data_IF_648264390411
#
_entry.id   IF_648264390411
#
_cell.length_a   1.000
_cell.length_b   1.000
_cell.length_c   1.000
_cell.angle_alpha   90.00
_cell.angle_beta   90.00
_cell.angle_gamma   90.00
#
_symmetry.space_group_name_H-M   'P 1'
#
loop_
_entity.id
_entity.type
_entity.pdbx_description
1 polymer ?
#
# COMPACT_ATOMS: atom_id res chain seq x y z
N UNK A 1 26.60 2.40 -21.25
CA UNK A 1 25.72 1.45 -20.36
C UNK A 1 24.67 0.69 -21.06
N UNK A 2 25.16 -0.82 -21.01
CA UNK A 2 23.88 -1.36 -21.25
C UNK A 2 22.69 -1.68 -20.17
N UNK A 3 21.36 -0.91 -20.80
CA UNK A 3 20.59 -0.44 -20.26
C UNK A 3 19.42 -2.20 -19.83
N UNK A 4 18.65 -2.17 -19.05
CA UNK A 4 17.65 -3.55 -18.60
C UNK A 4 16.07 -2.54 -18.23
N UNK A 5 14.90 -3.09 -19.27
CA UNK A 5 14.22 -2.24 -19.30
C UNK A 5 13.17 -3.52 -18.93
N UNK A 6 12.49 -3.13 -17.95
CA UNK A 6 11.07 -4.08 -17.54
C UNK A 6 9.96 -3.04 -17.44
N UNK A 7 8.73 -3.67 -18.40
CA UNK A 7 7.26 -3.28 -19.13
C UNK A 7 5.92 -4.29 -17.53
N UNK A 8 5.89 -3.10 -17.09
CA UNK A 8 4.42 -3.10 -16.62
C UNK A 8 3.61 -1.96 -17.36
N UNK A 9 2.17 -2.21 -17.18
CA UNK A 9 1.12 -1.00 -17.44
C UNK A 9 -0.39 -1.32 -16.31
N UNK A 10 -0.47 -0.03 -16.36
CA UNK A 10 -1.86 0.22 -15.86
C UNK A 10 -3.32 0.67 -17.04
N UNK A 11 -4.48 0.13 -16.00
CA UNK A 11 -5.45 1.10 -15.55
C UNK A 11 -6.53 0.74 -15.08
N UNK A 12 -7.52 1.94 -14.41
CA UNK A 12 -8.49 1.25 -13.40
C UNK A 12 -9.65 2.83 -13.69
N UNK A 13 -10.80 2.39 -14.16
CA UNK A 13 -12.09 2.90 -13.69
C UNK A 13 -13.32 1.73 -14.66
N UNK A 14 -13.58 1.31 -13.71
CA UNK A 14 -15.80 1.73 -14.09
C UNK A 14 -16.50 0.25 -13.14
N UNK A 15 -17.09 0.86 -12.34
CA UNK A 15 -18.43 -0.14 -11.63
C UNK A 15 -19.26 -0.79 -12.39
N UNK A 16 -18.87 -1.80 -11.93
CA UNK A 16 -20.53 -2.59 -12.49
C UNK A 16 -21.48 -2.84 -11.32
N UNK A 17 -23.00 -2.92 -11.60
CA UNK A 17 -23.56 -2.91 -10.03
C UNK A 17 -23.98 -4.14 -9.57
N UNK A 18 -23.13 -4.53 -8.15
CA UNK A 18 -24.08 -6.18 -7.34
C UNK A 18 -25.29 -5.17 -6.63
N UNK A 19 -26.23 -6.47 -6.32
CA UNK A 19 -27.33 -6.06 -5.69
C UNK A 19 -27.28 -5.56 -3.91
N UNK A 20 -27.40 -5.19 -3.84
CA UNK A 20 -27.35 -4.51 -2.01
C UNK A 20 -28.94 -5.52 -1.85
N UNK A 21 -27.96 -6.33 -0.38
CA UNK A 21 -28.98 -7.43 0.34
C UNK A 21 -28.96 -6.35 1.58
N UNK A 22 -30.24 -6.11 1.76
CA UNK A 22 -30.56 -5.50 3.20
C UNK A 22 -29.63 -5.76 4.24
N UNK A 23 -29.12 -4.79 5.36
CA UNK A 23 -28.14 -4.67 6.14
C UNK A 23 -29.07 -3.98 7.65
N UNK A 24 -28.95 -4.32 8.53
CA UNK A 24 -29.61 -3.68 9.88
C UNK A 24 -29.26 -2.51 10.62
N UNK A 25 -29.86 -1.78 10.98
CA UNK A 25 -29.63 -0.22 11.04
C UNK A 25 -29.32 0.30 12.61
N UNK A 26 -28.86 -0.72 13.10
CA UNK A 26 -27.24 -0.28 14.24
C UNK A 26 -25.97 -0.22 14.58
N UNK A 27 -25.47 0.87 14.02
CA UNK A 27 -24.29 1.65 14.38
C UNK A 27 -23.26 0.85 14.23
N UNK A 28 -22.29 0.86 13.17
CA UNK A 28 -21.02 0.54 13.09
C UNK A 28 -20.13 0.78 12.17
N UNK A 29 -18.43 0.74 12.07
CA UNK A 29 -17.84 1.13 10.69
C UNK A 29 -17.67 -0.57 9.95
N UNK A 30 -18.62 -0.57 9.13
CA UNK A 30 -18.53 -1.72 8.40
C UNK A 30 -18.33 -1.67 7.20
N UNK A 31 -17.34 -2.21 6.56
CA UNK A 31 -16.75 -2.38 5.29
C UNK A 31 -17.12 -4.25 4.68
N UNK A 32 -17.48 -3.46 3.19
CA UNK A 32 -17.75 -4.64 2.46
C UNK A 32 -17.28 -4.77 1.16
N UNK A 33 -15.44 -5.75 0.46
CA UNK A 33 -14.88 -5.66 -0.57
C UNK A 33 -15.09 -6.78 -0.85
N UNK A 34 -14.46 -7.36 -2.23
CA UNK A 34 -13.87 -8.18 -2.96
C UNK A 34 -12.19 -8.01 -2.42
N UNK A 35 -11.61 -9.23 -2.51
CA UNK A 35 -10.03 -9.18 -2.47
C UNK A 35 -9.54 -9.55 -3.91
N UNK A 36 -8.93 -8.78 -4.85
CA UNK A 36 -8.76 -8.75 -6.04
C UNK A 36 -6.76 -9.39 -5.95
N UNK A 37 -6.49 -9.71 -6.82
CA UNK A 37 -5.33 -10.19 -7.49
C UNK A 37 -4.38 -9.18 -7.99
N UNK A 38 -3.31 -8.53 -7.86
CA UNK A 38 -2.67 -7.50 -8.22
C UNK A 38 -3.02 -7.68 -10.00
N UNK A 39 -3.20 -6.34 -10.18
CA UNK A 39 -4.25 -5.88 -11.58
C UNK A 39 -3.14 -6.49 -12.50
N UNK A 40 -2.86 -7.37 -13.34
CA UNK A 40 -1.68 -7.45 -14.44
C UNK A 40 -2.40 -6.13 -15.68
N UNK A 41 -0.85 -6.28 -16.10
CA UNK A 41 -1.08 -5.42 -17.92
C UNK A 41 -2.51 -5.24 -18.03
N UNK A 42 -3.11 -5.95 -18.17
CA UNK A 42 -4.42 -6.47 -18.99
C UNK A 42 -5.51 -5.63 -18.38
N UNK A 43 -5.22 -5.08 -17.43
CA UNK A 43 -6.28 -4.65 -16.23
C UNK A 43 -7.69 -4.79 -16.28
N UNK A 44 -7.80 -6.42 -16.31
CA UNK A 44 -8.47 -7.23 -15.41
C UNK A 44 -9.14 -7.53 -14.13
N UNK A 45 -9.46 -6.88 -13.64
CA UNK A 45 -9.95 -7.57 -11.74
C UNK A 45 -10.31 -9.10 -11.60
N UNK A 46 -9.21 -9.93 -11.23
CA UNK A 46 -9.35 -10.84 -11.13
C UNK A 46 -9.12 -11.11 -9.35
N UNK A 47 -10.51 -11.87 -9.09
CA UNK A 47 -11.22 -12.16 -7.46
C UNK A 47 -9.69 -13.01 -7.48
N UNK A 48 -9.70 -12.67 -5.62
CA UNK A 48 -8.15 -13.70 -5.68
C UNK A 48 -8.96 -14.40 -4.48
N UNK A 49 -9.86 -15.81 -4.66
CA UNK A 49 -10.43 -16.47 -3.22
C UNK A 49 -9.70 -17.07 -2.30
N UNK A 50 -8.50 -17.34 -2.98
CA UNK A 50 -7.46 -17.97 -1.70
C UNK A 50 -6.65 -17.18 -0.82
N UNK A 51 -7.04 -15.63 -1.05
CA UNK A 51 -6.25 -14.77 0.06
C UNK A 51 -6.74 -14.33 1.52
N UNK A 52 -6.10 -14.09 1.97
CA UNK A 52 -6.70 -14.14 3.46
C UNK A 52 -6.28 -12.61 4.20
N UNK A 53 -7.67 -12.24 5.12
CA UNK A 53 -7.94 -10.93 5.83
C UNK A 53 -7.11 -10.86 6.90
N UNK A 54 -6.81 -10.08 7.70
CA UNK A 54 -6.52 -9.68 8.78
C UNK A 54 -6.49 -8.50 9.13
N UNK A 55 -6.82 -7.73 10.17
CA UNK A 55 -7.10 -6.53 11.05
C UNK A 55 -6.44 -6.26 12.16
N UNK A 56 -5.31 -5.11 12.18
CA UNK A 56 -5.02 -4.76 13.75
C UNK A 56 -5.68 -3.21 13.66
N UNK A 57 -5.39 -3.11 15.18
CA UNK A 57 -5.93 -1.62 15.51
C UNK A 57 -4.63 -1.00 15.13
N UNK A 58 -4.97 0.71 15.51
CA UNK A 58 -3.22 1.42 15.17
C UNK A 58 -2.18 1.14 16.17
N UNK A 59 -2.40 0.50 17.16
CA UNK A 59 -1.28 -0.04 18.08
C UNK A 59 -0.55 -1.32 17.41
N UNK A 60 -1.09 -1.87 16.47
CA UNK A 60 -0.88 -3.24 16.27
C UNK A 60 -1.32 -4.44 16.84
N UNK A 61 -2.53 -4.01 17.62
CA UNK A 61 -3.29 -5.42 18.41
C UNK A 61 -3.89 -6.09 17.35
N UNK A 62 -3.88 -7.57 16.88
CA UNK A 62 -5.00 -7.79 16.66
C UNK A 62 -6.49 -7.90 16.64
N UNK A 63 -7.60 -7.77 15.51
CA UNK A 63 -8.78 -7.65 16.03
C UNK A 63 -9.22 -8.47 15.06
N UNK A 64 -8.77 -10.40 15.71
CA UNK A 64 -9.84 -11.57 14.85
C UNK A 64 -11.08 -11.16 14.53
N UNK A 65 -12.15 -11.05 15.67
CA UNK A 65 -13.69 -10.97 15.55
C UNK A 65 -14.12 -10.14 14.72
N UNK A 66 -12.73 -8.86 14.44
CA UNK A 66 -13.45 -7.86 13.43
C UNK A 66 -13.57 -8.19 11.76
N UNK A 67 -12.83 -9.72 11.74
CA UNK A 67 -13.30 -9.83 10.22
C UNK A 67 -14.09 -11.15 9.83
N UNK A 68 -14.98 -11.26 8.75
CA UNK A 68 -15.77 -12.34 8.30
C UNK A 68 -15.68 -12.42 7.19
N UNK A 69 -14.76 -13.43 6.46
CA UNK A 69 -15.14 -13.91 5.29
C UNK A 69 -16.20 -14.41 4.84
N UNK A 70 -16.79 -14.20 3.61
CA UNK A 70 -18.22 -14.28 3.20
C UNK A 70 -18.15 -15.15 1.97
N UNK A 71 -17.24 -15.98 1.91
CA UNK A 71 -16.70 -17.41 0.18
C UNK A 71 -16.58 -16.11 -0.84
N UNK A 72 -16.30 -16.72 -1.50
CA UNK A 72 -15.66 -15.83 -3.22
C UNK A 72 -14.96 -14.65 -3.72
N UNK A 73 -14.12 -14.53 -2.09
CA UNK A 73 -13.12 -13.75 -2.08
C UNK A 73 -13.56 -12.40 -1.67
N UNK A 74 -14.91 -12.50 -0.78
CA UNK A 74 -15.01 -11.86 -0.56
C UNK A 74 -15.33 -11.03 1.33
N UNK A 75 -14.83 -10.46 1.40
CA UNK A 75 -14.67 -10.34 3.19
C UNK A 75 -15.64 -8.61 3.71
N UNK A 76 -16.46 -9.08 5.12
CA UNK A 76 -16.92 -7.88 5.94
C UNK A 76 -15.93 -7.71 6.80
N UNK A 77 -15.26 -6.53 7.13
CA UNK A 77 -15.04 -5.92 8.13
C UNK A 77 -15.58 -4.97 8.66
N UNK A 78 -15.81 -5.27 10.53
CA UNK A 78 -16.26 -4.86 11.47
C UNK A 78 -15.52 -4.35 12.95
N UNK A 79 -15.46 -2.92 12.98
CA UNK A 79 -14.97 -2.15 13.70
C UNK A 79 -15.75 -1.09 14.14
N UNK A 80 -15.13 -0.05 15.00
CA UNK A 80 -15.64 0.85 15.67
C UNK A 80 -15.73 2.21 14.43
N UNK A 81 -16.85 3.01 14.34
CA UNK A 81 -16.71 4.19 13.21
C UNK A 81 -15.87 5.10 13.96
N UNK A 82 -14.87 5.53 12.79
CA UNK A 82 -13.67 6.25 11.99
C UNK A 82 -12.47 5.39 12.89
N UNK A 83 -12.52 4.29 13.38
CA UNK A 83 -11.28 3.65 13.79
C UNK A 83 -10.58 3.11 12.72
N UNK A 84 -9.33 3.92 13.08
CA UNK A 84 -8.24 3.81 12.41
C UNK A 84 -7.53 2.07 12.26
N UNK A 85 -7.46 1.20 11.07
CA UNK A 85 -7.32 -0.07 11.52
C UNK A 85 -5.98 -0.28 10.18
N UNK A 86 -5.40 -1.37 10.67
CA UNK A 86 -4.16 -1.42 9.52
C UNK A 86 -4.79 -2.97 9.07
N UNK A 87 -5.28 -3.20 7.41
CA UNK A 87 -5.90 -3.95 6.90
C UNK A 87 -4.94 -4.74 6.56
N UNK A 88 -4.70 -5.88 6.85
CA UNK A 88 -3.50 -7.12 6.60
C UNK A 88 -4.49 -8.02 5.65
N UNK A 89 -3.54 -8.13 4.13
CA UNK A 89 -3.56 -9.09 2.94
C UNK A 89 -2.68 -10.26 2.73
N UNK A 90 -2.96 -11.08 2.64
CA UNK A 90 -2.48 -12.33 2.07
C UNK A 90 -2.39 -13.17 0.92
N UNK A 91 -1.27 -13.57 0.56
CA UNK A 91 -2.40 -14.38 -0.93
C UNK A 91 -1.05 -15.67 -1.01
N UNK A 92 -1.46 -16.37 -1.88
CA UNK A 92 -0.35 -17.91 -2.79
C UNK A 92 0.53 -16.54 -3.32
N UNK A 93 1.63 -16.86 -3.60
CA UNK A 93 2.56 -15.86 -4.40
C UNK A 93 2.70 -14.23 -4.24
N UNK A 94 2.23 -13.58 -3.13
CA UNK A 94 1.96 -12.57 -2.93
C UNK A 94 2.77 -12.03 -1.73
N UNK A 95 3.21 -10.05 -1.92
CA UNK A 95 3.44 -10.24 -0.53
C UNK A 95 2.64 -9.79 0.38
N UNK A 96 2.85 -10.40 2.12
CA UNK A 96 1.31 -9.87 3.09
C UNK A 96 1.78 -8.41 2.85
N UNK A 97 0.50 -7.60 2.74
CA UNK A 97 0.65 -6.29 2.18
C UNK A 97 -0.27 -5.70 3.57
N UNK A 98 0.15 -4.59 3.88
CA UNK A 98 -0.66 -3.62 5.07
C UNK A 98 -0.86 -2.39 4.21
N UNK A 99 -2.14 -2.46 4.93
CA UNK A 99 -3.31 -1.38 4.10
C UNK A 99 -3.50 -0.66 5.29
N UNK A 100 -3.47 0.86 5.42
CA UNK A 100 -4.05 1.55 6.52
C UNK A 100 -5.42 2.49 5.96
N UNK A 101 -6.47 2.71 6.41
CA UNK A 101 -7.59 2.93 6.23
C UNK A 101 -8.55 3.45 7.44
N UNK A 102 -9.09 4.79 7.71
CA UNK A 102 -9.78 4.64 8.47
C UNK A 102 -11.40 4.41 8.17
N UNK A 103 -11.60 3.53 9.59
CA UNK A 103 -13.40 2.95 9.15
C UNK A 103 -14.25 4.08 8.76
N UNK A 104 -15.31 3.26 8.00
CA UNK A 104 -16.49 4.93 7.65
C UNK A 104 -16.46 4.69 8.92
N UNK A 105 -17.60 6.54 8.42
CA UNK A 105 -18.83 6.72 10.14
C UNK A 105 -19.72 5.95 9.95
N UNK A 106 -20.02 5.06 8.85
CA UNK A 106 -21.47 4.51 8.78
C UNK A 106 -21.36 2.89 8.43
N UNK A 107 -22.10 2.08 8.23
CA UNK A 107 -22.05 1.20 7.30
C UNK A 107 -22.01 1.51 5.57
N UNK A 108 -20.88 0.48 5.03
CA UNK A 108 -20.35 1.03 3.99
C UNK A 108 -20.17 -0.73 2.71
N UNK A 109 -21.09 -0.57 2.17
CA UNK A 109 -20.84 -1.39 0.74
C UNK A 109 -19.80 -0.87 -0.07
N UNK A 110 -18.69 -1.11 -0.10
CA UNK A 110 -17.71 -0.23 -0.83
C UNK A 110 -16.94 -1.28 -1.90
N UNK A 111 -16.80 -1.50 -3.08
CA UNK A 111 -16.09 -2.52 -3.69
C UNK A 111 -14.61 -1.56 -3.60
N UNK A 112 -14.31 -1.00 -2.52
CA UNK A 112 -12.52 -0.71 -2.97
C UNK A 112 -11.83 -1.51 -3.30
N UNK A 113 -11.04 -2.02 -4.34
CA UNK A 113 -10.29 -3.20 -4.70
C UNK A 113 -9.14 -3.23 -3.69
N UNK A 114 -9.02 -3.90 -2.60
CA UNK A 114 -8.03 -4.12 -1.89
C UNK A 114 -7.17 -5.33 -3.01
N UNK A 115 -6.05 -4.94 -2.99
CA UNK A 115 -4.95 -5.97 -3.81
C UNK A 115 -3.75 -6.61 -3.06
N UNK A 116 -3.31 -7.50 -2.86
CA UNK A 116 -2.01 -8.03 -2.52
C UNK A 116 -0.84 -8.01 -3.55
N UNK A 117 0.25 -7.30 -3.15
CA UNK A 117 1.68 -7.23 -4.15
C UNK A 117 1.80 -8.48 -4.58
N UNK A 118 1.64 -8.40 -5.63
CA UNK A 118 2.56 -9.28 -6.24
C UNK A 118 4.18 -10.13 -6.31
N UNK A 119 4.88 -11.27 -5.30
CA UNK A 119 6.05 -11.10 -5.66
C UNK A 119 6.72 -10.90 -6.86
N UNK A 120 5.93 -11.35 -7.90
CA UNK A 120 7.09 -11.14 -8.93
C UNK A 120 7.20 -9.89 -9.73
N UNK A 121 6.64 -8.76 -8.88
CA UNK A 121 6.76 -7.52 -9.19
C UNK A 121 7.57 -6.66 -8.36
N UNK A 122 7.24 -6.13 -7.05
CA UNK A 122 7.50 -5.16 -5.94
C UNK A 122 8.98 -5.67 -5.23
N UNK A 123 9.16 -7.07 -4.74
CA UNK A 123 10.59 -7.42 -4.57
C UNK A 123 11.71 -7.23 -5.64
N UNK A 124 11.03 -7.60 -7.22
CA UNK A 124 12.62 -7.80 -8.06
C UNK A 124 12.33 -6.36 -8.57
N UNK A 125 11.37 -5.42 -8.54
CA UNK A 125 11.59 -3.74 -8.54
C UNK A 125 12.69 -3.23 -7.08
N UNK A 126 12.57 -3.37 -6.28
CA UNK A 126 13.22 -3.17 -4.86
C UNK A 126 14.97 -3.80 -5.45
N UNK A 127 15.07 -5.08 -5.84
CA UNK A 127 16.10 -5.39 -6.08
C UNK A 127 17.09 -4.60 -7.35
N UNK A 128 16.16 -4.18 -8.53
CA UNK A 128 16.68 -3.68 -9.52
C UNK A 128 16.82 -2.03 -8.77
N UNK A 129 16.45 -1.75 -8.13
CA UNK A 129 17.34 -0.11 -7.30
C UNK A 129 18.10 -0.58 -6.39
N UNK A 130 18.37 -1.55 -5.68
CA UNK A 130 18.96 -1.28 -4.90
C UNK A 130 20.57 -2.20 -5.67
N UNK A 131 20.75 -2.45 -7.33
CA UNK A 131 22.00 -2.59 -7.91
C UNK A 131 21.98 -1.60 -8.77
N UNK A 132 21.47 -0.02 -8.72
CA UNK A 132 21.87 0.86 -9.26
C UNK A 132 23.22 1.30 -8.33
N UNK A 133 23.93 1.39 -9.31
CA UNK A 133 25.55 2.40 -8.81
C UNK A 133 25.59 2.95 -8.22
N UNK A 134 26.42 3.65 -6.99
CA UNK A 134 25.79 4.69 -5.71
C UNK A 134 24.70 5.22 -5.50
N UNK A 135 23.78 4.05 -5.29
CA UNK A 135 22.68 4.40 -4.08
C UNK A 135 22.76 3.18 -2.94
N UNK A 136 22.87 3.89 -1.90
CA UNK A 136 22.80 3.35 -0.67
C UNK A 136 21.16 2.47 -0.16
N UNK A 137 20.60 1.62 -1.38
CA UNK A 137 19.35 1.02 -1.50
C UNK A 137 19.47 -0.41 -0.88
N UNK A 138 18.88 -0.67 -0.05
CA UNK A 138 19.03 -2.48 0.59
C UNK A 138 17.96 -3.39 -0.94
N UNK A 139 18.36 -4.63 -0.84
CA UNK A 139 17.55 -5.32 -1.60
C UNK A 139 16.29 -6.08 -0.71
N UNK A 140 15.58 -6.85 -1.30
CA UNK A 140 14.19 -7.40 -0.36
C UNK A 140 14.37 -8.45 0.35
N UNK A 141 15.85 -8.92 0.11
CA UNK A 141 15.83 -10.29 0.74
C UNK A 141 15.30 -10.26 2.56
N UNK A 142 16.01 -8.90 3.14
CA UNK A 142 14.90 -8.80 4.31
C UNK A 142 13.60 -9.45 4.44
N UNK A 143 13.01 -8.14 3.75
CA UNK A 143 11.21 -8.59 3.76
C UNK A 143 11.09 -10.13 3.26
N UNK A 144 11.37 -10.38 2.11
CA UNK A 144 11.57 -11.93 1.40
C UNK A 144 11.44 -12.62 2.55
N UNK A 145 12.45 -12.57 3.68
CA UNK A 145 12.86 -13.96 4.74
C UNK A 145 11.96 -13.18 5.76
N UNK A 146 11.07 -12.36 6.20
CA UNK A 146 10.57 -12.23 6.97
C UNK A 146 11.54 -11.48 8.31
N UNK A 147 12.06 -11.18 7.94
CA UNK A 147 13.69 -9.88 9.01
C UNK A 147 13.61 -8.88 9.35
N UNK A 148 12.83 -8.26 8.29
CA UNK A 148 12.51 -6.30 7.70
C UNK A 148 10.83 -6.45 7.35
N UNK A 149 10.76 -5.06 7.61
CA UNK A 149 8.98 -5.18 6.68
C UNK A 149 9.69 -4.13 5.60
N UNK A 150 8.83 -3.65 4.80
CA UNK A 150 9.07 -3.09 3.46
C UNK A 150 7.68 -1.98 3.11
N UNK A 151 7.89 -1.01 2.18
CA UNK A 151 6.71 0.22 1.71
C UNK A 151 7.05 0.45 0.38
N UNK A 152 5.96 0.53 0.05
CA UNK A 152 5.97 0.88 -1.56
C UNK A 152 4.31 2.26 -1.15
N UNK A 153 4.86 3.14 -1.72
CA UNK A 153 4.16 4.39 -1.81
C UNK A 153 3.65 5.12 -2.92
N UNK A 154 2.29 4.85 -3.62
CA UNK A 154 2.09 5.45 -4.70
C UNK A 154 1.63 7.05 -4.55
N UNK A 155 1.78 8.02 -4.90
CA UNK A 155 1.25 9.49 -4.32
C UNK A 155 -0.23 9.15 -5.71
N UNK A 156 -1.46 9.79 -5.35
CA UNK A 156 -2.33 10.40 -6.00
C UNK A 156 -2.42 10.94 -7.48
N UNK A 157 -1.07 12.09 -7.06
CA UNK A 157 -1.20 13.02 -7.88
C UNK A 157 0.55 13.13 -7.81
N UNK A 158 1.62 12.01 -8.41
CA UNK A 158 2.72 12.54 -8.68
C UNK A 158 2.98 14.25 -8.30
N UNK A 159 2.66 15.08 -9.24
CA UNK A 159 3.11 16.30 -9.69
C UNK A 159 3.22 17.06 -7.93
N UNK A 160 1.96 16.58 -7.05
CA UNK A 160 1.73 16.95 -6.14
C UNK A 160 3.17 17.42 -5.10
N UNK A 161 3.89 15.95 -5.24
CA UNK A 161 5.34 15.52 -4.58
C UNK A 161 6.32 16.19 -5.04
N UNK A 162 6.33 17.03 -5.94
CA UNK A 162 7.65 17.46 -7.01
C UNK A 162 8.19 18.10 -5.91
N UNK A 163 9.38 17.56 -5.13
CA UNK A 163 10.32 18.75 -4.67
C UNK A 163 10.04 18.96 -3.41
N UNK A 164 9.11 17.48 -3.07
CA UNK A 164 8.71 17.46 -1.62
C UNK A 164 10.03 17.13 -0.30
N UNK A 165 9.90 17.47 0.17
CA UNK A 165 10.72 17.00 1.69
C UNK A 165 9.75 15.48 2.22
N UNK A 166 10.78 14.52 2.10
CA UNK A 166 9.96 13.51 2.48
C UNK A 166 11.78 12.82 3.59
N UNK A 167 10.51 12.78 4.64
CA UNK A 167 11.58 11.78 6.57
C UNK A 167 10.27 10.39 6.63
N UNK A 168 11.27 9.19 6.56
CA UNK A 168 10.56 7.81 6.96
C UNK A 168 12.07 7.76 8.20
N UNK A 169 10.55 7.08 9.14
CA UNK A 169 11.18 6.69 10.43
C UNK A 169 10.63 5.19 10.80
N UNK A 170 11.32 4.75 10.86
CA UNK A 170 11.17 2.95 11.20
C UNK A 170 10.23 2.72 12.84
N UNK A 171 10.29 0.93 13.27
CA UNK A 171 9.67 0.87 13.91
C UNK A 171 10.82 1.02 15.41
N UNK A 172 11.54 1.28 15.01
CA UNK A 172 12.94 1.47 15.80
C UNK A 172 12.68 2.66 16.31
N UNK A 173 12.37 3.82 15.61
CA UNK A 173 12.85 5.15 15.61
C UNK A 173 13.65 5.45 15.00
N UNK A 174 14.58 4.69 14.00
CA UNK A 174 15.40 5.70 12.98
C UNK A 174 14.81 5.93 11.64
N UNK A 175 15.96 7.18 11.43
CA UNK A 175 15.38 8.32 10.20
C UNK A 175 16.04 6.56 8.78
N UNK A 176 15.74 6.25 7.97
CA UNK A 176 15.57 4.75 6.70
C UNK A 176 15.99 5.70 5.48
N UNK A 177 17.00 5.35 4.87
CA UNK A 177 17.27 5.81 3.50
C UNK A 177 15.84 5.26 2.71
N UNK A 178 15.04 6.23 2.01
CA UNK A 178 14.26 6.11 0.74
C UNK A 178 14.54 5.92 -0.40
N UNK A 179 14.22 5.51 -1.75
CA UNK A 179 14.59 5.80 -2.96
C UNK A 179 12.70 6.49 -3.53
N UNK A 180 12.81 7.58 -4.27
CA UNK A 180 11.99 8.15 -4.97
C UNK A 180 12.03 7.95 -6.15
N UNK A 181 11.11 7.74 -6.80
CA UNK A 181 11.20 6.99 -8.65
C UNK A 181 9.99 7.76 -8.98
N UNK A 182 10.55 8.22 -10.60
CA UNK A 182 9.51 8.69 -11.37
C UNK A 182 9.57 7.56 -12.49
N UNK A 183 8.08 7.93 -13.15
CA UNK A 183 8.00 6.96 -14.28
C UNK A 183 8.49 7.81 -15.50
N UNK A 184 9.02 6.95 -16.83
CA UNK A 184 9.54 7.29 -17.79
C UNK A 184 8.26 7.46 -18.84
N UNK A 185 8.24 8.12 -20.25
CA UNK A 185 7.46 7.71 -21.10
C UNK A 185 7.33 6.56 -21.92
N UNK A 186 8.21 5.32 -21.71
CA UNK A 186 8.99 3.95 -21.72
C UNK A 186 7.95 3.35 -20.80
N UNK A 187 7.37 3.61 -20.18
CA UNK A 187 6.75 3.02 -19.04
C UNK A 187 8.01 2.24 -17.57
N UNK A 188 9.19 2.10 -17.82
CA UNK A 188 9.86 1.93 -16.87
C UNK A 188 10.27 3.25 -15.69
N UNK A 189 10.70 3.24 -14.72
CA UNK A 189 11.33 3.97 -13.81
C UNK A 189 13.02 4.41 -13.55
N UNK A 190 12.72 5.54 -13.18
CA UNK A 190 14.23 6.43 -13.13
C UNK A 190 14.31 6.83 -11.80
N UNK A 191 15.10 7.63 -11.22
CA UNK A 191 15.41 8.26 -10.00
C UNK A 191 14.67 9.52 -9.75
N UNK A 192 14.22 10.12 -8.98
CA UNK A 192 13.17 11.38 -8.92
C UNK A 192 13.66 12.33 -8.28
N UNK A 193 14.67 13.04 -8.81
CA UNK A 193 15.72 13.61 -8.28
C UNK A 193 15.10 15.52 -8.33
N UNK A 194 14.46 15.59 -9.53
CA UNK A 194 13.68 17.21 -9.90
C UNK A 194 12.69 16.87 -11.13
N UNK A 195 11.90 15.43 -10.54
CA UNK A 195 10.57 15.02 -11.25
C UNK A 195 9.41 14.93 -10.44
N UNK A 196 8.19 14.46 -10.79
CA UNK A 196 7.26 14.26 -9.85
C UNK A 196 7.38 12.81 -9.62
N UNK A 197 7.31 12.52 -8.10
CA UNK A 197 7.41 11.09 -7.43
C UNK A 197 5.92 10.51 -7.91
N UNK A 198 6.26 9.72 -8.41
CA UNK A 198 5.33 8.60 -8.64
C UNK A 198 5.86 7.16 -7.78
N UNK A 199 6.59 7.01 -7.05
CA UNK A 199 6.77 6.01 -5.97
C UNK A 199 7.52 5.94 -5.60
N UNK A 200 7.69 6.12 -4.25
CA UNK A 200 8.41 5.99 -3.25
C UNK A 200 8.85 4.74 -2.28
N UNK A 201 10.09 4.07 -2.03
CA UNK A 201 10.54 2.87 -1.72
C UNK A 201 11.34 2.30 -0.26
N UNK A 202 11.04 1.64 0.38
CA UNK A 202 11.89 1.21 1.30
C UNK A 202 11.86 -0.36 1.56
N UNK A 203 12.95 -1.20 1.63
CA UNK A 203 12.88 -2.34 1.99
C UNK A 203 13.57 -3.16 3.11
N UNK A 204 13.91 -1.83 3.65
CA UNK A 204 15.18 -2.69 4.97
C UNK A 204 14.02 -1.71 6.48
N UNK A 205 13.09 -1.80 6.55
CA UNK A 205 12.50 -1.20 7.96
C UNK A 205 12.45 -2.38 9.17
N UNK A 206 12.94 -1.16 10.04
CA UNK A 206 12.81 -2.33 11.55
C UNK A 206 11.47 -2.44 11.65
N UNK A 207 10.51 -3.95 12.15
CA UNK A 207 9.10 -3.58 12.60
C UNK A 207 8.37 -3.08 13.66
N UNK A 208 7.77 -2.50 13.49
CA UNK A 208 6.74 -1.66 14.27
C UNK A 208 6.28 -0.44 13.97
N UNK A 209 6.22 0.89 14.64
CA UNK A 209 5.24 1.86 14.28
C UNK A 209 6.25 2.77 13.12
N UNK A 210 5.73 2.12 11.90
CA UNK A 210 6.49 3.16 10.81
C UNK A 210 5.54 4.29 10.78
N UNK A 211 6.45 5.95 10.16
CA UNK A 211 5.86 6.92 9.98
C UNK A 211 6.35 7.37 8.60
N UNK A 212 5.60 8.16 7.70
CA UNK A 212 6.22 8.62 6.62
C UNK A 212 6.09 10.30 7.09
N UNK A 213 6.39 11.28 6.91
CA UNK A 213 6.61 12.76 7.01
C UNK A 213 6.40 12.83 5.48
N UNK A 214 5.45 13.91 4.86
CA UNK A 214 5.76 14.46 3.69
C UNK A 214 5.61 15.73 3.70
N UNK A 215 6.49 16.49 3.64
CA UNK A 215 6.42 17.92 3.26
C UNK A 215 6.54 18.76 2.10
N UNK A 216 5.49 18.49 1.40
CA UNK A 216 5.17 19.48 0.41
C UNK A 216 5.93 20.54 0.03
N UNK A 217 6.21 21.05 -1.11
CA UNK A 217 6.81 22.76 -1.40
C UNK A 217 5.76 23.65 -1.20
N UNK A 218 4.63 23.14 -0.88
CA UNK A 218 2.85 24.35 -0.65
C UNK A 218 2.17 23.23 -0.32
N UNK A 219 1.22 23.71 0.63
CA UNK A 219 0.38 23.22 1.84
C UNK A 219 0.88 22.45 2.68
N UNK A 220 -0.33 22.12 3.43
CA UNK A 220 0.31 21.48 4.61
C UNK A 220 1.24 20.10 4.79
N UNK A 221 1.90 20.09 5.86
CA UNK A 221 2.54 18.67 6.14
C UNK A 221 1.34 17.33 6.32
N UNK A 222 1.58 16.03 5.76
CA UNK A 222 1.36 15.19 5.78
C UNK A 222 2.08 14.16 6.62
N UNK A 223 1.47 13.38 7.76
CA UNK A 223 2.06 12.65 8.54
C UNK A 223 1.12 11.06 8.39
N UNK A 224 1.71 10.18 7.89
CA UNK A 224 1.52 8.87 7.50
C UNK A 224 1.90 7.91 8.80
N UNK A 225 1.24 7.21 9.88
CA UNK A 225 1.99 5.76 10.28
C UNK A 225 0.98 4.55 9.93
N UNK A 226 1.90 3.59 10.08
CA UNK A 226 1.11 2.23 9.96
C UNK A 226 2.36 1.00 10.58
N UNK A 227 1.21 0.14 11.64
CA UNK A 227 2.06 -0.60 12.31
C UNK A 227 2.47 -1.90 10.96
N UNK A 228 3.87 -2.18 10.74
CA UNK A 228 4.31 -3.50 10.14
C UNK A 228 5.05 -4.35 10.87
N UNK A 229 4.46 -5.56 10.68
CA UNK A 229 4.96 -6.57 11.02
C UNK A 229 6.44 -7.34 10.15
N UNK A 230 7.68 -8.07 10.61
CA UNK A 230 8.71 -8.93 9.70
C UNK A 230 7.56 -9.69 8.95
N UNK A 231 8.26 -8.88 7.44
CA UNK A 231 7.56 -9.78 6.31
C UNK A 231 6.59 -8.92 5.37
N UNK A 232 6.07 -7.71 6.34
CA UNK A 232 4.96 -7.25 5.73
C UNK A 232 5.69 -5.88 4.69
N UNK A 233 4.70 -5.66 3.99
CA UNK A 233 4.78 -4.45 3.20
C UNK A 233 3.62 -3.77 3.26
N UNK A 234 4.13 -2.93 3.33
CA UNK A 234 3.34 -1.25 3.51
C UNK A 234 2.78 -0.63 1.92
N UNK A 235 1.56 -0.86 1.69
CA UNK A 235 1.38 -0.13 0.26
C UNK A 235 0.00 0.94 0.47
N UNK A 236 0.76 2.16 0.40
CA UNK A 236 0.69 3.32 0.37
C UNK A 236 -0.12 3.84 -1.24
N UNK A 237 -0.46 2.72 -1.89
CA UNK A 237 -1.37 2.89 -3.19
C UNK A 237 -2.32 4.47 -3.03
N UNK A 238 -1.88 5.15 -3.76
CA UNK A 238 -3.28 6.41 -4.11
C UNK A 238 -3.01 7.00 -2.73
N UNK A 239 -2.12 7.71 -2.34
CA UNK A 239 -1.69 8.16 -1.02
C UNK A 239 -1.84 9.94 -1.79
N UNK A 240 -2.70 10.73 -1.04
CA UNK A 240 -2.86 12.13 -1.51
C UNK A 240 -2.76 12.86 -0.90
N UNK A 241 -1.82 13.46 -1.06
CA UNK A 241 -1.85 14.71 -0.28
C UNK A 241 -3.26 15.55 -0.06
N UNK A 242 -3.32 16.24 0.96
CA UNK A 242 -4.71 16.89 1.76
C UNK A 242 -4.69 17.89 0.39
N UNK A 243 -5.56 18.41 0.11
CA UNK A 243 -5.76 19.52 -1.13
C UNK A 243 -5.45 20.88 -0.18
N UNK A 244 -5.07 21.64 -0.91
CA UNK A 244 -5.42 22.94 -0.33
C UNK A 244 -6.56 23.58 -0.95
N UNK A 245 -7.47 24.01 -0.04
CA UNK A 245 -9.03 24.19 -0.10
C UNK A 245 -8.87 25.52 -0.96
#
# INVERSE_FOLDING_TARGET
MPRIACLLPVPLLLTGCLPVLEVSFADGGIWNFYLFDDPDATGELVVLPEGTVQVRDDMGASLPKAVTNEGDGLWQIDVEPTQVVDIIVTGPSHVPTVRRIPAPSTTAQFSVPLHPRSQSIVPPLMDAVAAVEGLDFTDSQALLTGQAAGMVVQPLQPESWLGADLLLVDGDGNEVEMSTLTQLDDGSYGLAQDTPIDMVLASDLAPGLVVLTVRPRSGPEVVQTWFAAPGELIDGRYFALASED
#
